data_IF_233464425918
#
_entry.id   IF_233464425918
#
_cell.length_a   1.000
_cell.length_b   1.000
_cell.length_c   1.000
_cell.angle_alpha   90.00
_cell.angle_beta   90.00
_cell.angle_gamma   90.00
#
_symmetry.space_group_name_H-M   'P 1'
#
loop_
_entity.id
_entity.type
_entity.pdbx_description
1 polymer ?
#
# COMPACT_ATOMS: atom_id res chain seq x y z
N UNK A 1 16.55 -13.08 23.64
CA UNK A 1 15.61 -12.43 22.92
C UNK A 1 16.37 -12.55 21.19
N UNK A 2 15.45 -13.48 20.33
CA UNK A 2 16.13 -13.56 19.13
C UNK A 2 15.82 -12.31 18.29
N UNK A 3 16.40 -11.91 18.09
CA UNK A 3 16.52 -10.75 16.86
C UNK A 3 16.77 -11.70 15.56
N UNK A 4 15.39 -12.13 15.13
CA UNK A 4 14.62 -12.58 13.88
C UNK A 4 15.28 -11.50 13.21
N UNK A 5 16.72 -11.65 12.59
CA UNK A 5 16.85 -11.07 11.25
C UNK A 5 15.81 -10.91 10.15
N UNK A 6 15.27 -9.76 9.87
CA UNK A 6 14.41 -9.52 8.36
C UNK A 6 15.06 -10.56 7.15
N UNK A 7 13.92 -10.86 6.58
CA UNK A 7 14.29 -11.95 5.97
C UNK A 7 14.93 -11.05 4.35
N UNK A 8 15.91 -11.92 3.92
CA UNK A 8 16.16 -11.25 2.44
C UNK A 8 15.00 -10.96 1.55
N UNK A 9 15.19 -9.70 1.08
CA UNK A 9 14.15 -8.98 0.06
C UNK A 9 13.60 -10.63 -0.69
N UNK A 10 14.89 -11.17 -1.57
CA UNK A 10 14.13 -12.58 -2.54
C UNK A 10 13.06 -13.76 -1.60
N UNK A 11 13.31 -13.95 -0.62
CA UNK A 11 12.74 -14.93 0.75
C UNK A 11 11.44 -14.06 0.80
N UNK A 12 11.39 -12.89 1.21
CA UNK A 12 10.28 -12.19 1.18
C UNK A 12 9.15 -12.20 0.01
N UNK A 13 9.99 -12.08 -0.74
CA UNK A 13 9.06 -11.73 -2.16
C UNK A 13 8.65 -13.56 -2.74
N UNK A 14 9.28 -14.38 -2.76
CA UNK A 14 8.96 -15.57 -2.60
C UNK A 14 7.53 -15.89 -2.09
N UNK A 15 8.16 -15.77 -0.33
CA UNK A 15 6.87 -16.16 0.49
C UNK A 15 5.70 -15.68 0.16
N UNK A 16 5.58 -14.13 -0.14
CA UNK A 16 4.12 -13.66 -0.88
C UNK A 16 3.78 -14.25 -2.27
N UNK A 17 4.68 -14.65 -2.79
CA UNK A 17 4.05 -15.69 -4.25
C UNK A 17 3.05 -16.82 -3.90
N UNK A 18 1.50 -16.26 -4.07
CA UNK A 18 0.75 -17.39 -3.69
C UNK A 18 -0.19 -17.20 -2.44
N UNK A 19 -0.05 -15.70 -1.32
CA UNK A 19 -1.53 -15.63 -0.46
C UNK A 19 -2.30 -14.74 -1.27
N UNK A 20 -2.96 -14.68 -1.52
CA UNK A 20 -4.27 -14.36 -1.42
C UNK A 20 -4.79 -13.82 -0.44
N UNK A 21 -4.35 -12.71 0.69
CA UNK A 21 -4.94 -12.16 1.85
C UNK A 21 -5.43 -11.01 1.31
N UNK A 22 -6.20 -10.13 2.49
CA UNK A 22 -6.16 -8.41 2.06
C UNK A 22 -4.67 -7.81 2.27
N UNK A 23 -4.63 -6.90 0.88
CA UNK A 23 -3.65 -6.32 1.21
C UNK A 23 -3.95 -5.26 2.54
N UNK A 24 -4.76 -4.71 2.43
CA UNK A 24 -4.81 -4.02 4.32
C UNK A 24 -4.30 -4.82 5.26
N UNK A 25 -4.60 -6.20 5.41
CA UNK A 25 -4.01 -6.92 6.21
C UNK A 25 -2.62 -7.58 6.31
N UNK A 26 -2.21 -7.31 4.90
CA UNK A 26 -0.75 -7.60 4.67
C UNK A 26 0.07 -6.49 5.16
N UNK A 27 -0.10 -5.02 4.83
CA UNK A 27 -0.13 -4.12 5.82
C UNK A 27 -0.42 -3.66 7.36
N UNK A 28 -1.43 -4.13 7.32
CA UNK A 28 -1.31 -4.63 9.10
C UNK A 28 -0.52 -5.38 9.86
N UNK A 29 -0.32 -6.38 9.39
CA UNK A 29 0.57 -7.13 9.78
C UNK A 29 1.85 -7.23 9.77
N UNK A 30 2.27 -6.75 8.43
CA UNK A 30 3.78 -6.44 8.39
C UNK A 30 4.35 -4.96 7.99
N UNK A 31 5.97 -5.15 8.71
CA UNK A 31 6.17 -3.99 7.87
C UNK A 31 7.05 -3.68 6.44
N UNK A 32 6.30 -3.08 5.51
CA UNK A 32 6.76 -2.62 4.37
C UNK A 32 7.68 -1.66 4.92
N UNK A 33 9.11 -2.80 4.55
CA UNK A 33 10.51 -2.14 4.94
C UNK A 33 10.83 -1.25 3.88
N UNK A 34 10.63 0.26 4.91
CA UNK A 34 11.28 1.28 4.36
C UNK A 34 12.49 1.94 4.23
N UNK A 35 13.06 2.20 3.25
CA UNK A 35 14.73 2.53 3.43
C UNK A 35 14.61 3.84 3.17
N UNK A 36 15.39 4.53 4.35
CA UNK A 36 15.99 6.23 4.07
C UNK A 36 16.41 6.57 2.23
N UNK A 37 15.99 7.84 1.51
CA UNK A 37 16.30 8.28 0.72
C UNK A 37 16.49 9.23 0.60
N UNK A 38 16.92 10.43 0.64
CA UNK A 38 16.88 11.58 0.46
C UNK A 38 16.55 12.32 -0.62
N UNK A 39 16.58 11.53 -1.59
CA UNK A 39 16.22 11.70 -3.14
C UNK A 39 14.85 11.41 -4.10
N UNK A 40 14.46 10.48 -2.47
CA UNK A 40 13.52 10.38 -2.91
C UNK A 40 12.07 11.09 -2.62
N UNK A 41 10.91 11.53 -3.40
CA UNK A 41 10.18 12.48 -2.48
C UNK A 41 9.35 11.39 -1.00
N UNK A 42 9.44 12.43 -0.44
CA UNK A 42 8.97 12.41 1.32
C UNK A 42 10.18 11.77 2.30
N UNK A 43 11.53 11.04 1.56
CA UNK A 43 12.78 11.11 2.05
C UNK A 43 12.87 9.50 2.42
N UNK A 44 11.82 8.35 1.70
CA UNK A 44 11.87 7.41 1.71
C UNK A 44 12.08 6.74 0.77
N UNK A 45 11.93 5.25 0.52
CA UNK A 45 12.09 4.51 -0.72
C UNK A 45 11.58 2.98 -0.53
N UNK A 46 10.98 2.46 -0.72
CA UNK A 46 10.23 0.74 -0.37
C UNK A 46 11.06 0.43 -1.02
N UNK A 47 11.50 -1.31 -0.99
CA UNK A 47 11.78 -2.16 -1.59
C UNK A 47 10.67 -2.98 -2.10
N UNK A 48 10.35 -2.53 -3.60
CA UNK A 48 8.98 -2.81 -4.13
C UNK A 48 8.42 -4.34 -3.77
N UNK A 49 7.43 -4.40 -3.27
CA UNK A 49 6.62 -5.50 -2.95
C UNK A 49 5.76 -6.08 -4.34
N UNK A 50 6.08 -6.73 -4.84
CA UNK A 50 5.04 -7.73 -6.10
C UNK A 50 4.00 -8.49 -4.85
N UNK A 51 2.25 -8.01 -5.06
CA UNK A 51 1.37 -8.40 -4.79
C UNK A 51 0.44 -9.37 -5.68
N UNK A 52 -0.17 -10.05 -5.13
CA UNK A 52 -1.38 -10.29 -6.74
C UNK A 52 -2.88 -10.81 -5.70
N UNK A 53 -3.30 -9.55 -5.94
CA UNK A 53 -5.00 -10.01 -4.99
C UNK A 53 -5.91 -10.91 -6.12
N UNK A 54 -6.87 -10.63 -5.92
CA UNK A 54 -7.72 -12.12 -5.85
C UNK A 54 -8.42 -11.47 -7.23
N UNK A 55 -7.93 -10.37 -8.33
CA UNK A 55 -8.16 -10.36 -9.27
C UNK A 55 -6.73 -10.65 -10.71
N UNK A 56 -5.85 -11.42 -9.49
CA UNK A 56 -4.16 -11.91 -10.50
C UNK A 56 -3.41 -10.48 -10.80
N UNK A 57 -3.96 -9.66 -10.92
CA UNK A 57 -2.96 -8.28 -11.10
C UNK A 57 -1.76 -8.48 -10.21
N UNK A 58 -0.47 -8.00 -10.66
CA UNK A 58 0.50 -7.68 -9.92
C UNK A 58 0.30 -6.38 -9.83
N UNK A 59 -0.12 -6.21 -8.42
CA UNK A 59 0.07 -4.89 -7.26
C UNK A 59 1.61 -3.94 -7.44
N UNK A 60 1.88 -2.67 -7.65
CA UNK A 60 3.28 -1.99 -7.28
C UNK A 60 2.48 -0.60 -6.54
N UNK A 61 3.58 -0.62 -5.34
CA UNK A 61 3.47 0.57 -4.14
C UNK A 61 4.95 0.82 -4.09
N UNK A 62 4.25 2.32 -4.44
CA UNK A 62 4.85 3.35 -3.97
C UNK A 62 4.62 4.26 -2.27
N UNK A 63 5.35 4.43 -1.83
CA UNK A 63 5.70 5.04 -0.68
C UNK A 63 5.78 6.53 -0.58
N UNK A 64 4.91 7.78 -0.20
CA UNK A 64 5.52 9.17 0.07
C UNK A 64 5.31 9.49 1.37
N UNK A 65 5.27 10.38 1.68
CA UNK A 65 4.83 11.26 2.77
C UNK A 65 3.34 11.63 2.49
N UNK A 66 2.50 11.41 3.63
CA UNK A 66 1.24 12.07 3.21
C UNK A 66 1.23 13.66 2.96
N UNK A 67 1.04 13.67 1.43
CA UNK A 67 1.33 15.42 1.11
C UNK A 67 0.29 15.39 0.16
N UNK A 68 -0.40 16.50 -0.05
CA UNK A 68 -1.25 16.75 -1.25
C UNK A 68 -0.63 16.72 -3.04
N UNK A 69 0.71 17.81 -2.54
CA UNK A 69 1.37 17.58 -4.11
C UNK A 69 2.25 16.36 -4.39
N UNK A 70 2.52 15.58 -3.41
CA UNK A 70 3.00 14.04 -3.88
C UNK A 70 1.24 13.17 -4.80
N UNK A 71 0.24 13.75 -3.84
CA UNK A 71 -0.62 13.07 -4.67
C UNK A 71 -0.96 13.55 -6.22
N UNK A 72 -0.91 15.07 -6.09
CA UNK A 72 -1.37 15.66 -7.33
C UNK A 72 -0.53 14.90 -8.29
N UNK A 73 0.69 14.79 -8.16
CA UNK A 73 1.96 14.46 -9.11
C UNK A 73 1.79 13.11 -9.65
N UNK A 74 1.23 12.31 -8.92
CA UNK A 74 1.07 11.00 -9.17
C UNK A 74 0.67 10.19 -10.31
N UNK A 75 -0.76 11.16 -11.38
CA UNK A 75 -1.45 10.16 -11.97
C UNK A 75 -2.69 9.36 -11.09
N UNK A 76 -3.04 8.74 -11.92
CA UNK A 76 -4.42 7.90 -11.48
C UNK A 76 -3.83 6.65 -10.96
N UNK A 77 -4.16 6.55 -9.74
CA UNK A 77 -3.64 5.25 -8.69
C UNK A 77 -4.67 5.53 -7.69
N UNK A 78 -4.71 4.17 -7.19
CA UNK A 78 -5.69 3.77 -5.89
C UNK A 78 -4.36 4.74 -4.81
N UNK A 79 -5.19 5.42 -3.85
CA UNK A 79 -4.68 5.64 -2.48
C UNK A 79 -4.54 5.40 -1.59
N UNK A 80 -3.74 4.91 -0.94
CA UNK A 80 -3.89 4.75 0.96
C UNK A 80 -3.04 5.54 2.09
N UNK A 81 -4.37 6.20 2.70
CA UNK A 81 -3.37 7.11 3.55
C UNK A 81 -3.21 5.77 4.95
N UNK A 82 -1.98 5.72 5.53
CA UNK A 82 -1.32 4.94 6.39
C UNK A 82 -0.44 6.04 7.48
N UNK A 83 -1.09 5.00 8.60
CA UNK A 83 -0.13 5.36 10.44
C UNK A 83 0.42 4.47 10.29
N UNK A 84 1.22 4.63 11.44
CA UNK A 84 2.56 3.92 12.15
C UNK A 84 2.18 3.75 13.43
N UNK A 85 2.57 2.65 13.73
CA UNK A 85 2.28 2.62 15.55
C UNK A 85 3.76 1.98 15.70
N UNK A 86 3.94 2.10 17.42
CA UNK A 86 5.08 2.33 17.77
C UNK A 86 5.99 1.04 17.13
N UNK A 87 5.77 0.49 17.02
CA UNK A 87 6.48 -0.83 16.57
C UNK A 87 6.90 -0.84 15.05
N UNK A 88 6.47 0.00 14.60
CA UNK A 88 6.26 0.69 13.21
C UNK A 88 5.70 0.02 12.03
N UNK A 89 4.28 -0.82 12.72
CA UNK A 89 3.71 -1.99 11.83
C UNK A 89 2.74 -0.23 10.70
N UNK A 90 2.52 -0.93 9.76
CA UNK A 90 1.70 -0.03 9.53
C UNK A 90 -0.08 -0.28 9.05
N UNK A 91 -0.88 0.76 9.60
CA UNK A 91 -2.41 1.04 9.27
C UNK A 91 -3.04 1.60 8.36
N UNK A 92 -3.12 1.00 7.72
CA UNK A 92 -4.22 1.86 7.03
C UNK A 92 -5.56 2.46 7.02
N UNK A 93 -6.02 3.66 7.21
CA UNK A 93 -7.08 4.72 8.03
C UNK A 93 -7.70 4.81 6.78
N UNK A 94 -7.76 4.67 5.38
CA UNK A 94 -8.30 4.83 4.20
C UNK A 94 -8.12 4.67 2.73
N UNK A 95 -8.93 4.31 1.98
CA UNK A 95 -8.40 3.92 0.70
C UNK A 95 -8.91 4.94 -0.20
N UNK A 96 -9.06 5.12 -0.97
CA UNK A 96 -9.07 5.85 -2.24
C UNK A 96 -8.96 5.16 -3.75
N UNK A 97 -10.20 4.64 -4.18
CA UNK A 97 -9.59 3.93 -5.73
C UNK A 97 -9.22 5.21 -6.90
N UNK A 98 -9.75 6.64 -6.50
CA UNK A 98 -9.47 8.10 -7.33
C UNK A 98 -9.45 8.79 -6.47
N UNK A 99 -8.83 10.15 -6.26
CA UNK A 99 -9.37 10.95 -5.45
C UNK A 99 -8.67 12.32 -6.85
N UNK A 100 -9.85 13.52 -6.82
CA UNK A 100 -10.26 14.22 -7.71
C UNK A 100 -9.10 15.21 -7.02
N UNK A 101 -8.39 15.65 -7.59
CA UNK A 101 -7.25 17.17 -7.72
C UNK A 101 -7.81 18.13 -6.81
N UNK A 102 -8.93 18.31 -7.02
CA UNK A 102 -9.59 19.74 -5.73
C UNK A 102 -10.02 18.90 -4.32
N UNK A 103 -9.92 17.55 -4.35
CA UNK A 103 -10.46 16.98 -3.03
C UNK A 103 -9.29 16.55 -2.44
N UNK A 104 -7.69 16.51 -3.01
CA UNK A 104 -6.44 16.00 -2.62
C UNK A 104 -6.11 16.38 -1.58
N UNK A 105 -6.07 17.98 -1.78
CA UNK A 105 -5.99 18.72 0.05
C UNK A 105 -6.57 18.43 1.01
N UNK A 106 -8.08 18.61 1.37
CA UNK A 106 -8.85 18.03 2.01
C UNK A 106 -8.41 16.90 2.40
N UNK A 107 -8.81 15.80 1.83
CA UNK A 107 -8.78 14.39 1.97
C UNK A 107 -7.10 14.32 2.97
N UNK A 108 -5.87 14.70 2.56
CA UNK A 108 -4.90 14.73 3.18
C UNK A 108 -4.73 15.00 4.50
N UNK A 109 -5.30 16.48 4.37
CA UNK A 109 -5.36 17.12 6.10
C UNK A 109 -6.42 16.40 6.91
N UNK A 110 -7.80 15.66 6.70
CA UNK A 110 -8.38 14.40 7.15
C UNK A 110 -7.73 13.57 7.83
N UNK A 111 -7.09 13.03 6.98
CA UNK A 111 -6.06 11.92 6.87
C UNK A 111 -5.13 12.07 8.26
N UNK A 112 -4.01 13.42 8.03
CA UNK A 112 -3.39 13.73 9.14
C UNK A 112 -3.51 13.80 10.41
N UNK A 113 -4.87 14.54 10.46
CA UNK A 113 -5.59 14.77 11.57
C UNK A 113 -6.04 13.81 12.16
N UNK A 114 -6.47 12.51 11.53
CA UNK A 114 -6.41 10.74 12.00
C UNK A 114 -5.04 10.40 12.02
N UNK A 115 -3.95 10.71 12.09
CA UNK A 115 -2.48 10.06 11.94
C UNK A 115 -1.69 9.69 11.10
N UNK A 116 -2.31 10.04 10.37
CA UNK A 116 -1.76 9.11 9.16
C UNK A 116 -0.38 9.97 8.45
N UNK A 117 0.76 9.41 8.60
CA UNK A 117 2.11 10.17 7.93
C UNK A 117 2.81 9.74 6.57
N UNK A 118 2.17 8.67 6.07
CA UNK A 118 2.82 8.11 5.05
C UNK A 118 0.89 8.05 3.58
N UNK A 119 1.38 8.22 2.33
CA UNK A 119 1.05 8.00 1.15
C UNK A 119 1.00 6.70 0.49
N UNK A 120 0.13 5.76 0.85
CA UNK A 120 0.90 4.49 -0.06
C UNK A 120 0.29 4.70 -1.66
N UNK A 121 0.53 4.71 -2.42
CA UNK A 121 -0.22 4.36 -3.79
C UNK A 121 0.19 2.43 -4.66
N UNK A 122 -0.92 2.60 -5.18
CA UNK A 122 -0.66 1.34 -5.95
C UNK A 122 -1.15 1.93 -7.26
N UNK A 123 -0.41 1.05 -7.93
CA UNK A 123 -0.60 1.06 -9.33
C UNK A 123 -0.53 -0.77 -9.49
N UNK A 124 -0.50 -1.25 -11.26
CA UNK A 124 -0.71 -2.34 -11.37
C UNK A 124 0.83 -2.19 -12.68
N UNK A 125 1.43 -3.53 -12.22
CA UNK A 125 2.68 -3.96 -13.50
C UNK A 125 2.39 -3.60 -14.71
N UNK A 126 1.86 -2.87 -15.22
CA UNK A 126 1.54 -2.79 -16.85
C UNK A 126 1.82 -1.47 -17.12
N UNK A 127 2.24 -0.88 -19.05
CA UNK A 127 2.04 0.07 -19.28
C UNK A 127 1.30 0.73 -18.99
N UNK A 128 1.32 2.21 -19.17
CA UNK A 128 0.20 3.00 -18.90
C UNK A 128 -0.56 3.20 -17.81
N UNK A 129 -1.17 4.71 -17.41
CA UNK A 129 -2.22 4.59 -16.06
C UNK A 129 -3.25 3.44 -15.63
N UNK A 130 -3.84 3.28 -14.90
CA UNK A 130 -5.00 2.56 -14.32
C UNK A 130 -6.25 3.14 -15.08
N UNK A 131 -7.01 2.53 -15.50
CA UNK A 131 -8.50 2.55 -16.37
C UNK A 131 -9.07 3.03 -14.72
N UNK A 132 -10.76 3.52 -14.53
CA UNK A 132 -11.37 3.60 -13.75
C UNK A 132 -11.84 1.82 -12.77
N UNK A 133 -12.03 1.61 -14.17
CA UNK A 133 -12.20 0.57 -13.72
C UNK A 133 -11.17 -0.83 -12.70
N UNK A 134 -9.87 -0.88 -13.32
CA UNK A 134 -8.76 -1.23 -12.98
C UNK A 134 -8.51 -0.82 -11.03
N UNK A 135 -8.66 0.38 -11.32
CA UNK A 135 -8.31 1.65 -9.70
C UNK A 135 -9.62 1.28 -8.66
N UNK A 136 -11.02 0.47 -9.68
CA UNK A 136 -12.18 -0.27 -8.64
C UNK A 136 -11.26 -1.88 -8.01
N UNK A 137 -11.02 -2.48 -8.70
CA UNK A 137 -10.85 -3.21 -9.03
C UNK A 137 -9.47 -3.72 -7.89
N UNK A 138 -8.61 -2.74 -7.98
CA UNK A 138 -7.30 -2.68 -7.28
C UNK A 138 -7.90 -2.54 -5.64
N UNK A 139 -8.90 -1.58 -5.43
CA UNK A 139 -9.49 -1.08 -4.48
C UNK A 139 -10.44 -2.26 -3.50
N UNK A 140 -11.16 -3.16 -4.36
CA UNK A 140 -11.97 -4.05 -3.87
C UNK A 140 -11.03 -5.36 -3.37
N UNK A 141 -9.33 -5.45 -3.95
CA UNK A 141 -8.45 -6.47 -3.62
C UNK A 141 -7.75 -5.84 -2.37
N UNK A 142 -7.79 -4.49 -2.10
CA UNK A 142 -7.09 -4.15 -0.80
C UNK A 142 -8.69 -4.15 0.21
N UNK A 143 -9.44 -3.97 0.30
CA UNK A 143 -10.34 -4.04 1.14
C UNK A 143 -10.85 -5.54 1.13
N UNK A 144 -11.01 -6.63 0.66
CA UNK A 144 -11.65 -7.60 0.48
C UNK A 144 -10.60 -8.30 1.55
N UNK A 145 -11.77 -9.05 2.74
CA UNK A 145 -11.49 -9.36 4.03
C UNK A 145 -10.82 -10.83 4.04
N UNK A 146 -9.64 -11.47 3.86
CA UNK A 146 -9.30 -13.01 3.52
C UNK A 146 -10.26 -13.49 4.15
N UNK A 147 -11.17 -14.73 2.72
CA UNK A 147 -12.08 -15.67 3.54
C UNK A 147 -11.43 -16.64 4.50
N UNK A 148 -12.28 -16.67 5.63
CA UNK A 148 -11.74 -17.65 6.65
C UNK A 148 -11.38 -19.06 6.00
N UNK A 149 -9.64 -19.22 6.08
CA UNK A 149 -9.55 -20.91 5.50
C UNK A 149 -10.85 -21.41 5.78
N UNK A 150 -11.10 -22.10 4.99
CA UNK A 150 -12.46 -23.54 4.74
C UNK A 150 -12.07 -24.39 5.54
N UNK A 151 -12.10 -24.61 7.07
CA UNK A 151 -11.85 -25.67 7.91
C UNK A 151 -11.84 -26.54 7.33
N UNK A 152 -10.36 -27.18 6.79
CA UNK A 152 -11.01 -28.60 6.30
C UNK A 152 -11.58 -29.63 6.90
N UNK A 153 -12.90 -30.45 6.42
CA UNK A 153 -13.28 -31.28 7.35
C UNK A 153 -12.93 -32.88 7.43
#
# INVERSE_FOLDING_TARGET
MSNKGMPSLSRWHAEMRGQRAALAAICEAHRFSRVEDPKAPGGFRFLNAAWRGLSAHRHIFSVDRLDAEALAHAGPCVALAVARDAVGAARILDIRADIHPSEALGWVERMADSGATELHRCTLGKTGPLTARERLAVALDLTAEEPAPARAA
#
